data_IF_477187443640
#
_entry.id   IF_477187443640
#
_cell.length_a   1.000
_cell.length_b   1.000
_cell.length_c   1.000
_cell.angle_alpha   90.00
_cell.angle_beta   90.00
_cell.angle_gamma   90.00
#
_symmetry.space_group_name_H-M   'P 1'
#
loop_
_entity.id
_entity.type
_entity.pdbx_description
1 polymer ?
#
# COMPACT_ATOMS: atom_id res chain seq x y z
N UNK A 1 -34.51 13.46 -12.63
CA UNK A 1 -33.49 13.51 -12.55
C UNK A 1 -32.84 13.90 -11.53
N UNK A 2 -32.18 12.97 -10.62
CA UNK A 2 -31.69 12.95 -9.43
C UNK A 2 -30.30 13.97 -9.47
N UNK A 3 -30.04 15.14 -8.89
CA UNK A 3 -29.08 15.74 -8.88
C UNK A 3 -28.48 14.94 -7.92
N UNK A 4 -26.99 14.60 -7.71
CA UNK A 4 -26.03 13.39 -7.41
C UNK A 4 -25.71 15.35 -6.51
N UNK A 5 -25.45 15.14 -4.71
CA UNK A 5 -25.53 16.30 -3.78
C UNK A 5 -24.03 16.21 -3.97
N UNK A 6 -23.34 14.79 -4.41
CA UNK A 6 -21.65 15.23 -4.40
C UNK A 6 -21.05 15.92 -5.62
N UNK A 7 -21.75 16.37 -6.66
CA UNK A 7 -21.24 16.63 -7.68
C UNK A 7 -20.30 18.45 -7.56
N UNK A 8 -20.55 18.80 -6.72
CA UNK A 8 -20.00 20.32 -6.13
C UNK A 8 -18.46 20.12 -5.38
N UNK A 9 -18.79 19.28 -4.58
CA UNK A 9 -17.42 19.02 -3.79
C UNK A 9 -16.20 18.24 -4.70
N UNK A 10 -16.57 17.91 -5.75
CA UNK A 10 -15.71 16.86 -6.60
C UNK A 10 -14.80 18.32 -7.24
N UNK A 11 -14.99 18.89 -7.48
CA UNK A 11 -14.59 19.98 -8.61
C UNK A 11 -12.96 20.19 -8.81
N UNK A 12 -11.94 20.13 -7.89
CA UNK A 12 -10.85 19.83 -7.92
C UNK A 12 -9.90 18.28 -8.48
N UNK A 13 -11.22 17.28 -8.43
CA UNK A 13 -10.36 16.01 -9.43
C UNK A 13 -11.24 16.31 -10.70
N UNK A 14 -10.23 15.15 -11.79
CA UNK A 14 -10.48 15.79 -13.07
C UNK A 14 -11.55 16.36 -13.55
N UNK A 15 -10.77 18.21 -12.89
CA UNK A 15 -11.82 18.99 -13.53
C UNK A 15 -12.83 19.47 -13.21
N UNK A 16 -13.81 18.66 -12.20
CA UNK A 16 -15.06 19.01 -11.77
C UNK A 16 -15.73 18.16 -12.02
N UNK A 17 -15.31 16.98 -13.00
CA UNK A 17 -16.58 16.03 -13.56
C UNK A 17 -16.84 14.28 -12.44
N UNK A 18 -16.06 14.65 -11.52
CA UNK A 18 -15.70 13.47 -10.73
C UNK A 18 -15.55 13.03 -9.88
N UNK A 19 -16.02 13.14 -8.38
CA UNK A 19 -15.14 12.66 -7.01
C UNK A 19 -14.25 11.10 -7.44
N UNK A 20 -13.21 10.99 -6.99
CA UNK A 20 -12.24 9.81 -6.79
C UNK A 20 -11.16 10.34 -5.56
N UNK A 21 -11.23 8.58 -5.02
CA UNK A 21 -10.02 8.68 -3.83
C UNK A 21 -9.16 8.61 -4.48
N UNK A 22 -7.95 8.48 -3.97
CA UNK A 22 -6.16 8.15 -4.02
C UNK A 22 -6.30 6.14 -4.13
N UNK A 23 -6.07 5.86 -4.89
CA UNK A 23 -5.90 4.38 -5.43
C UNK A 23 -4.27 4.14 -5.14
N UNK A 24 -4.31 3.25 -3.98
CA UNK A 24 -3.11 2.56 -3.67
C UNK A 24 -2.90 1.16 -3.48
N UNK A 25 -2.15 0.69 -3.70
CA UNK A 25 -1.49 -0.62 -3.27
C UNK A 25 -0.68 -1.19 -2.36
N UNK A 26 -0.78 -1.82 -1.63
CA UNK A 26 0.16 -2.47 -0.56
C UNK A 26 0.52 -3.94 -0.52
N UNK A 27 1.83 -3.97 -0.21
CA UNK A 27 2.31 -5.56 -0.42
C UNK A 27 2.62 -5.87 1.37
N UNK A 28 2.08 -7.28 1.92
CA UNK A 28 2.77 -8.00 3.20
C UNK A 28 3.60 -8.77 2.50
N UNK A 29 5.09 -8.59 2.68
CA UNK A 29 6.15 -9.35 2.44
C UNK A 29 6.99 -10.11 2.75
N UNK A 30 6.73 -11.26 2.83
CA UNK A 30 7.15 -12.16 4.09
C UNK A 30 8.25 -12.98 3.65
N UNK A 31 9.30 -13.17 4.77
CA UNK A 31 10.26 -13.87 4.68
C UNK A 31 11.08 -14.34 6.25
N UNK A 32 11.24 -15.70 6.39
CA UNK A 32 12.04 -16.43 7.70
C UNK A 32 11.06 -15.63 8.38
N UNK A 33 9.77 -16.15 8.44
CA UNK A 33 8.25 -15.30 9.83
C UNK A 33 8.52 -13.60 9.79
N UNK A 34 9.32 -12.89 9.34
CA UNK A 34 9.34 -11.70 9.20
C UNK A 34 8.58 -11.25 8.08
N UNK A 35 7.61 -9.53 8.44
CA UNK A 35 7.41 -8.61 7.27
C UNK A 35 8.37 -7.65 6.51
N UNK A 36 8.12 -7.34 5.63
CA UNK A 36 9.11 -6.70 4.80
C UNK A 36 8.56 -4.99 5.08
N UNK A 37 8.72 -4.36 5.66
CA UNK A 37 8.33 -2.89 5.60
C UNK A 37 9.57 -1.97 5.53
N UNK A 38 8.68 -0.37 5.38
CA UNK A 38 9.64 0.43 5.28
C UNK A 38 9.45 1.78 5.95
N UNK A 39 11.03 2.14 6.40
CA UNK A 39 10.79 3.71 7.76
C UNK A 39 11.19 4.87 6.50
N UNK A 40 9.77 5.36 6.12
CA UNK A 40 10.44 6.56 5.34
C UNK A 40 9.17 7.94 6.43
N UNK A 41 9.58 9.21 5.49
CA UNK A 41 9.19 10.48 5.95
C UNK A 41 8.25 11.04 5.41
N UNK A 42 7.16 10.85 6.36
CA UNK A 42 5.56 11.12 6.07
C UNK A 42 5.75 13.02 5.94
N UNK A 43 5.60 13.80 5.07
CA UNK A 43 5.51 15.07 4.79
C UNK A 43 7.09 15.90 5.50
N UNK A 44 8.11 14.84 5.17
CA UNK A 44 9.32 15.74 5.82
C UNK A 44 9.87 15.70 6.76
N UNK A 45 9.46 15.12 7.99
CA UNK A 45 9.67 15.35 9.48
C UNK A 45 9.60 14.16 9.93
N UNK A 46 8.46 13.55 10.05
CA UNK A 46 8.41 12.24 10.79
C UNK A 46 8.86 11.04 10.31
N UNK A 47 9.81 10.02 11.00
CA UNK A 47 9.86 8.85 10.55
C UNK A 47 8.62 7.92 10.83
N UNK A 48 7.90 7.05 9.62
CA UNK A 48 6.81 6.65 9.88
C UNK A 48 7.35 5.36 9.34
N UNK A 49 6.40 4.30 9.85
CA UNK A 49 6.50 2.68 9.10
C UNK A 49 5.39 2.59 8.32
N UNK A 50 5.50 1.72 7.25
CA UNK A 50 4.47 1.25 6.37
C UNK A 50 4.93 -0.14 5.48
N UNK A 51 3.91 -0.65 5.00
CA UNK A 51 4.31 -2.02 4.06
C UNK A 51 4.88 -0.83 3.01
N UNK A 52 5.64 -2.06 1.93
CA UNK A 52 5.98 -1.25 0.66
C UNK A 52 4.65 -1.37 -0.10
N UNK A 53 4.42 -0.07 -0.29
CA UNK A 53 3.05 0.95 -1.16
C UNK A 53 3.09 1.90 -1.48
N UNK A 54 2.45 2.46 -2.51
CA UNK A 54 1.86 3.60 -2.98
C UNK A 54 1.27 3.64 -4.30
N UNK A 55 0.91 4.71 -5.37
CA UNK A 55 -0.34 4.82 -5.95
C UNK A 55 -0.19 3.79 -6.94
N UNK A 56 -1.19 3.24 -7.30
CA UNK A 56 -1.36 3.01 -9.10
C UNK A 56 -1.29 3.71 -10.04
N UNK A 57 -0.54 3.85 -11.07
CA UNK A 57 0.00 4.78 -11.93
C UNK A 57 -0.66 4.46 -13.65
N UNK A 58 -0.57 5.18 -14.91
CA UNK A 58 -1.55 5.18 -15.71
C UNK A 58 -1.13 3.43 -15.95
N UNK A 59 -1.88 3.13 -16.90
CA UNK A 59 -1.32 1.77 -18.01
C UNK A 59 -0.85 0.59 -17.09
N UNK A 60 -1.30 0.45 -16.07
CA UNK A 60 -0.38 -1.08 -15.08
C UNK A 60 -1.99 -1.20 -13.87
N UNK A 61 -1.72 -2.28 -14.01
CA UNK A 61 -2.75 -3.30 -13.12
C UNK A 61 -2.45 -2.98 -11.76
N UNK A 62 -3.41 -3.49 -11.16
CA UNK A 62 -2.61 -3.22 -9.52
C UNK A 62 -2.27 -4.09 -8.51
N UNK A 63 -1.50 -5.76 -9.52
CA UNK A 63 -0.54 -6.43 -9.41
C UNK A 63 0.80 -5.99 -9.64
N UNK A 64 1.09 -5.41 -10.87
CA UNK A 64 1.86 -4.70 -11.34
C UNK A 64 2.27 -3.54 -10.29
N UNK A 65 1.70 -2.72 -10.30
CA UNK A 65 2.03 -1.86 -9.32
C UNK A 65 2.27 -2.02 -7.80
N UNK A 66 1.94 -3.29 -7.38
CA UNK A 66 2.56 -4.05 -6.10
C UNK A 66 3.71 -4.69 -5.95
N UNK A 67 4.32 -5.03 -7.28
CA UNK A 67 5.39 -5.47 -7.41
C UNK A 67 6.10 -4.52 -7.98
N UNK A 68 6.13 -3.51 -8.13
CA UNK A 68 6.63 -2.33 -8.51
C UNK A 68 7.20 -1.42 -7.28
N UNK A 69 6.00 -0.91 -6.86
CA UNK A 69 6.54 -0.81 -5.38
C UNK A 69 6.99 -1.01 -4.63
N UNK A 70 7.05 -2.67 -4.11
CA UNK A 70 7.80 -2.90 -3.40
C UNK A 70 9.26 -3.32 -3.83
N UNK A 71 9.60 -3.24 -5.35
CA UNK A 71 11.23 -3.31 -5.85
C UNK A 71 10.98 -1.67 -5.72
N UNK A 72 10.85 -0.57 -5.81
CA UNK A 72 11.33 0.99 -5.68
C UNK A 72 11.56 0.99 -4.62
N UNK A 73 10.70 0.34 -3.54
CA UNK A 73 11.26 1.03 -2.23
C UNK A 73 11.60 0.75 -1.33
N UNK A 74 12.30 -1.10 -1.69
CA UNK A 74 12.57 -2.43 -0.68
C UNK A 74 14.18 -2.55 -1.77
N UNK A 75 14.00 -2.46 -2.29
CA UNK A 75 15.20 -3.26 -3.71
C UNK A 75 14.82 -4.32 -3.43
N UNK A 76 13.91 -5.06 -3.19
CA UNK A 76 13.63 -6.67 -3.32
C UNK A 76 12.00 -6.72 -4.82
N UNK A 77 12.59 -7.61 -5.32
CA UNK A 77 11.94 -8.63 -6.23
C UNK A 77 10.92 -9.42 -5.40
N UNK A 78 9.37 -9.34 -5.79
CA UNK A 78 8.74 -10.16 -4.99
C UNK A 78 7.56 -10.84 -6.06
N UNK A 79 6.96 -12.27 -5.59
CA UNK A 79 6.35 -12.62 -6.18
C UNK A 79 4.68 -12.97 -5.25
N UNK A 80 3.97 -12.45 -6.15
CA UNK A 80 2.73 -12.03 -4.88
C UNK A 80 2.13 -13.47 -4.98
N UNK A 81 1.42 -13.82 -4.02
CA UNK A 81 0.85 -15.13 -3.49
C UNK A 81 -0.36 -14.91 -3.32
N UNK A 82 -1.00 -13.79 -2.87
CA UNK A 82 -2.30 -13.63 -2.64
C UNK A 82 -2.69 -11.87 -2.33
N UNK A 83 -3.96 -11.71 -2.19
CA UNK A 83 -5.04 -10.94 -2.35
C UNK A 83 -5.40 -10.88 -0.55
N UNK A 84 -5.64 -9.94 -0.12
CA UNK A 84 -5.97 -10.06 1.07
C UNK A 84 -7.03 -9.29 1.42
N UNK A 85 -7.16 -7.91 0.69
CA UNK A 85 -8.70 -6.90 0.68
C UNK A 85 -8.13 -5.83 0.39
N UNK A 86 -9.80 -4.87 -0.15
CA UNK A 86 -9.72 -3.54 -0.58
C UNK A 86 -10.27 -3.35 0.76
N UNK A 87 -9.80 -1.67 0.81
CA UNK A 87 -9.80 -1.32 2.20
C UNK A 87 -10.18 0.93 1.76
N UNK A 88 -10.73 1.01 2.87
CA UNK A 88 -11.60 1.96 2.25
C UNK A 88 -10.66 2.96 3.37
N UNK A 89 -10.05 4.13 3.70
CA UNK A 89 -9.64 5.13 4.43
C UNK A 89 -9.96 6.49 4.47
N UNK A 90 -10.33 7.86 5.40
CA UNK A 90 -10.17 8.92 5.13
C UNK A 90 -9.20 9.52 5.84
N UNK A 91 -8.23 9.91 5.55
CA UNK A 91 -7.18 10.55 6.41
C UNK A 91 -7.88 11.74 7.42
N UNK A 92 -7.73 11.76 8.63
CA UNK A 92 -8.23 12.59 9.34
C UNK A 92 -7.69 13.90 9.14
N UNK A 93 -6.39 13.94 8.84
CA UNK A 93 -5.54 15.11 9.26
C UNK A 93 -5.51 15.95 7.54
N UNK A 94 -5.41 15.11 6.77
CA UNK A 94 -5.63 15.93 5.49
C UNK A 94 -7.37 15.92 4.27
N UNK A 95 -7.84 14.99 4.81
CA UNK A 95 -9.57 14.76 4.63
C UNK A 95 -9.25 13.51 3.28
N UNK A 96 -8.07 13.36 2.97
CA UNK A 96 -8.03 12.56 1.55
C UNK A 96 -8.41 11.35 1.98
N UNK A 97 -9.05 10.87 0.64
CA UNK A 97 -9.95 9.28 0.60
C UNK A 97 -9.11 8.53 0.02
N UNK A 98 -8.39 7.23 0.70
CA UNK A 98 -7.69 6.18 -0.34
C UNK A 98 -8.09 4.61 -0.31
N UNK A 99 -8.10 4.60 -1.56
CA UNK A 99 -9.07 2.97 -1.59
C UNK A 99 -7.64 2.10 -2.03
N UNK A 100 -7.14 1.25 -0.74
CA UNK A 100 -6.35 0.42 -0.93
C UNK A 100 -6.47 -0.90 -1.31
N UNK A 101 -5.59 -1.43 -2.00
CA UNK A 101 -5.67 -2.89 -2.30
C UNK A 101 -4.37 -3.69 -2.27
N UNK A 102 -4.70 -4.44 -0.64
CA UNK A 102 -3.54 -5.38 -0.25
C UNK A 102 -3.11 -6.43 -0.67
N UNK A 103 -2.06 -6.91 -0.72
CA UNK A 103 -1.25 -8.08 -1.48
C UNK A 103 -0.58 -8.84 -0.09
N UNK A 104 -0.55 -9.93 -0.22
CA UNK A 104 0.91 -10.42 0.44
C UNK A 104 1.81 -11.33 -0.66
N UNK A 105 3.14 -11.42 -0.50
CA UNK A 105 3.80 -12.01 -1.52
C UNK A 105 5.02 -12.65 -0.72
N UNK A 106 5.96 -12.93 -1.14
CA UNK A 106 7.43 -13.49 -1.13
C UNK A 106 8.16 -13.04 -1.73
N UNK A 107 9.74 -12.60 -0.96
CA UNK A 107 10.94 -12.11 -1.40
C UNK A 107 11.64 -13.05 -2.42
N UNK A 108 12.29 -12.67 -3.78
CA UNK A 108 12.33 -13.67 -4.45
C UNK A 108 14.13 -12.89 -4.58
N UNK A 109 14.87 -12.18 -4.68
CA UNK A 109 16.15 -11.62 -4.91
C UNK A 109 16.02 -10.18 -4.30
N UNK A 110 16.85 -9.58 -3.36
CA UNK A 110 17.33 -8.51 -3.46
C UNK A 110 18.62 -7.66 -4.48
N UNK A 111 18.31 -6.77 -4.62
CA UNK A 111 19.48 -5.85 -5.38
C UNK A 111 19.77 -4.43 -4.43
N UNK A 112 21.15 -4.66 -4.10
CA UNK A 112 21.38 -3.56 -3.41
C UNK A 112 22.04 -2.17 -3.94
N UNK A 113 22.32 -2.54 -5.37
CA UNK A 113 22.69 -1.45 -6.20
C UNK A 113 21.39 -0.51 -6.13
N UNK A 114 20.09 -0.85 -6.02
CA UNK A 114 18.84 -0.48 -6.37
C UNK A 114 19.20 0.94 -5.69
N UNK A 115 19.10 2.38 -6.62
CA UNK A 115 17.81 3.60 -5.38
C UNK A 115 16.79 3.02 -5.18
N UNK A 116 16.81 3.20 -3.45
CA UNK A 116 15.37 3.52 -2.94
C UNK A 116 14.42 4.66 -3.13
N UNK A 117 13.37 5.03 -3.81
CA UNK A 117 12.15 6.10 -3.50
C UNK A 117 12.67 7.51 -2.75
N UNK A 118 12.65 8.44 -3.44
CA UNK A 118 12.24 9.47 -2.26
C UNK A 118 11.65 9.78 -1.40
N UNK A 119 12.40 9.86 -0.41
CA UNK A 119 11.53 9.72 0.85
C UNK A 119 11.38 8.32 1.91
N UNK A 120 12.12 7.32 0.89
CA UNK A 120 12.52 6.13 2.00
C UNK A 120 13.70 5.96 2.57
N UNK A 121 13.47 5.79 3.60
CA UNK A 121 15.16 6.00 4.73
C UNK A 121 15.44 4.64 4.56
N UNK A 122 14.60 3.55 4.58
CA UNK A 122 15.20 2.09 4.72
C UNK A 122 14.43 1.34 4.39
N UNK A 123 14.42 -0.21 3.91
CA UNK A 123 13.38 -1.20 3.95
C UNK A 123 14.14 -1.94 5.32
N UNK A 124 13.67 -2.58 6.47
CA UNK A 124 13.66 -3.39 7.38
C UNK A 124 12.46 -4.22 7.43
N UNK A 125 13.54 -5.68 8.14
CA UNK A 125 12.86 -6.50 8.68
C UNK A 125 12.03 -6.83 10.02
N UNK A 126 10.76 -6.74 10.65
CA UNK A 126 10.34 -6.74 11.75
C UNK A 126 9.18 -8.26 11.36
N UNK A 127 10.00 -9.24 13.12
CA UNK A 127 8.04 -9.72 13.14
C UNK A 127 6.85 -9.43 13.32
N UNK A 128 5.76 -9.72 13.20
CA UNK A 128 4.71 -9.26 13.59
C UNK A 128 4.38 -8.35 14.90
N UNK A 129 5.24 -9.35 16.05
CA UNK A 129 5.21 -8.92 17.21
C UNK A 129 5.83 -7.33 17.24
N UNK A 130 7.53 -7.37 16.51
CA UNK A 130 8.12 -6.42 16.60
C UNK A 130 7.11 -4.80 15.62
N UNK A 131 6.38 -5.43 14.77
CA UNK A 131 5.56 -4.52 14.27
C UNK A 131 4.38 -3.76 14.59
N UNK A 132 3.64 -4.67 15.75
CA UNK A 132 2.63 -4.18 16.53
C UNK A 132 3.21 -3.58 17.72
N UNK A 133 4.07 -3.67 18.42
CA UNK A 133 4.61 -2.69 19.29
C UNK A 133 5.14 -1.39 19.16
N UNK A 134 5.40 -1.39 17.19
CA UNK A 134 5.54 -0.14 17.14
C UNK A 134 4.96 0.45 16.11
N UNK A 135 3.19 0.48 16.89
CA UNK A 135 1.80 0.91 16.02
C UNK A 135 2.06 2.42 16.06
N UNK A 136 2.25 3.32 17.01
CA UNK A 136 2.36 4.56 17.20
C UNK A 136 3.53 5.40 16.01
N UNK A 137 4.08 4.38 15.44
CA UNK A 137 5.07 5.33 14.26
C UNK A 137 4.39 4.41 13.17
N UNK A 138 3.27 4.01 12.71
CA UNK A 138 2.74 3.26 11.70
C UNK A 138 2.16 4.66 11.19
N UNK A 139 2.12 4.62 9.66
CA UNK A 139 1.68 5.73 8.91
C UNK A 139 0.09 5.64 9.05
N UNK A 140 -0.38 4.76 9.15
CA UNK A 140 -1.89 4.92 9.34
C UNK A 140 -2.32 3.48 9.80
N UNK A 141 -3.97 3.43 10.22
CA UNK A 141 -4.22 2.09 11.00
C UNK A 141 -4.10 1.18 9.64
N UNK A 142 -4.17 1.51 8.44
CA UNK A 142 -4.06 0.14 7.27
C UNK A 142 -2.61 -0.91 7.62
N UNK A 143 -2.12 0.04 8.22
CA UNK A 143 -0.45 -0.48 8.68
C UNK A 143 -0.44 -1.96 9.39
N UNK A 144 -1.95 -1.85 10.62
CA UNK A 144 -1.65 -3.29 10.90
C UNK A 144 -2.54 -3.76 10.51
N UNK A 145 -4.13 -3.34 10.20
CA UNK A 145 -5.13 -3.76 9.61
C UNK A 145 -4.84 -4.74 8.73
N UNK A 146 -4.09 -4.63 8.06
CA UNK A 146 -3.76 -5.51 6.54
C UNK A 146 -3.06 -6.42 7.56
N UNK A 147 -2.21 -6.42 7.43
CA UNK A 147 -1.28 -7.40 8.82
C UNK A 147 -2.31 -8.41 9.83
N UNK A 148 -3.05 -7.85 10.30
CA UNK A 148 -4.48 -8.48 11.13
C UNK A 148 -4.84 -9.49 10.12
N UNK A 149 -5.20 -8.84 9.35
CA UNK A 149 -6.43 -9.45 8.39
C UNK A 149 -5.91 -10.92 8.03
N UNK A 150 -4.28 -10.49 7.36
CA UNK A 150 -3.50 -12.02 6.69
C UNK A 150 -2.82 -12.98 7.71
N UNK A 151 -2.42 -12.61 8.80
CA UNK A 151 -2.44 -13.69 10.09
C UNK A 151 -4.14 -14.19 10.15
N UNK A 152 -5.00 -13.63 10.10
CA UNK A 152 -6.48 -14.27 10.21
C UNK A 152 -7.04 -15.37 8.82
N UNK A 153 -5.99 -15.76 8.22
CA UNK A 153 -5.90 -16.04 7.06
C UNK A 153 -6.96 -15.26 5.95
N UNK A 154 -7.35 -14.44 6.09
CA UNK A 154 -7.77 -13.48 4.93
C UNK A 154 -6.87 -13.81 3.83
N UNK A 155 -6.85 -14.31 2.97
CA UNK A 155 -5.56 -14.63 1.59
C UNK A 155 -6.84 -15.59 0.80
N UNK A 156 -7.36 -14.40 -0.57
CA UNK A 156 -7.97 -15.01 -1.78
C UNK A 156 -6.75 -14.86 -2.86
N UNK A 157 -7.49 -15.77 -4.20
CA UNK A 157 -6.76 -15.75 -4.95
C UNK A 157 -6.58 -14.23 -5.59
N UNK A 158 -5.46 -14.65 -6.34
CA UNK A 158 -5.19 -13.27 -7.14
C UNK A 158 -6.11 -13.14 -8.79
N UNK A 159 -6.64 -14.33 -8.98
CA UNK A 159 -7.65 -14.59 -9.71
C UNK A 159 -8.94 -13.78 -9.54
N UNK A 160 -8.56 -13.25 -8.62
CA UNK A 160 -10.28 -12.19 -8.19
C UNK A 160 -9.65 -10.55 -9.07
N UNK A 161 -8.72 -10.39 -9.35
CA UNK A 161 -8.16 -9.19 -10.04
C UNK A 161 -8.08 -9.36 -11.53
N UNK A 162 -9.36 -9.15 -12.15
CA UNK A 162 -9.44 -9.10 -13.48
C UNK A 162 -8.96 -8.01 -14.24
N UNK A 163 -8.13 -7.67 -14.88
CA UNK A 163 -7.64 -6.53 -15.99
C UNK A 163 -7.85 -6.53 -16.88
N UNK A 164 -9.09 -5.89 -17.78
CA UNK A 164 -9.29 -5.74 -19.23
C UNK A 164 -8.49 -4.58 -20.25
N UNK A 165 -7.44 -5.13 -20.70
CA UNK A 165 -7.01 -4.31 -22.08
C UNK A 165 -7.84 -3.71 -23.33
#
# INVERSE_FOLDING_TARGET
MATFPYFLSAMSYRQGRFWQPDVTVATVVVRDGKLLCVEETAGGRELVINQPAGHLEPDESLLEAAVREAREETGWDVRLTGFIGAYQWKAPETGRHYLRFAFCGEALAFDESRQLDEGIVRAVWWTPEELQALAPRHRSPLVWQVVADWQAGRVYPLSLMTQLS
#
